data_IF_392592291879
#
_entry.id   IF_392592291879
#
_cell.length_a   1.000
_cell.length_b   1.000
_cell.length_c   1.000
_cell.angle_alpha   90.00
_cell.angle_beta   90.00
_cell.angle_gamma   90.00
#
_symmetry.space_group_name_H-M   'P 1'
#
loop_
_entity.id
_entity.type
_entity.pdbx_description
1 polymer ?
#
# COMPACT_ATOMS: atom_id res chain seq x y z
N UNK A 1 -14.29 -27.09 -14.38
CA UNK A 1 -14.08 -27.08 -12.43
C UNK A 1 -13.27 -26.70 -12.05
N UNK A 2 -13.00 -26.03 -11.13
CA UNK A 2 -11.68 -25.25 -10.27
C UNK A 2 -11.69 -26.02 -9.08
N UNK A 3 -10.53 -25.70 -8.40
CA UNK A 3 -9.88 -26.87 -7.40
C UNK A 3 -10.73 -26.25 -5.90
N UNK A 4 -11.70 -27.25 -5.47
CA UNK A 4 -12.16 -26.96 -4.43
C UNK A 4 -11.58 -26.68 -3.44
N UNK A 5 -10.57 -26.94 -2.90
CA UNK A 5 -9.77 -26.40 -1.33
C UNK A 5 -9.00 -25.22 -1.87
N UNK A 6 -8.30 -25.01 -2.78
CA UNK A 6 -7.62 -23.36 -3.46
C UNK A 6 -8.93 -22.28 -3.33
N UNK A 7 -10.38 -22.98 -3.74
CA UNK A 7 -11.20 -22.19 -4.00
C UNK A 7 -12.02 -21.58 -2.33
N UNK A 8 -11.62 -22.54 -1.99
CA UNK A 8 -12.16 -21.98 0.16
C UNK A 8 -11.04 -21.22 0.74
N UNK A 9 -9.84 -21.79 -0.07
CA UNK A 9 -8.84 -20.71 0.59
C UNK A 9 -8.63 -19.09 0.51
N UNK A 10 -8.93 -19.09 -0.89
CA UNK A 10 -9.65 -17.58 -1.32
C UNK A 10 -10.71 -17.10 -0.58
N UNK A 11 -11.72 -17.62 -0.13
CA UNK A 11 -12.70 -17.24 0.03
C UNK A 11 -12.93 -16.82 1.44
N UNK A 12 -11.89 -17.86 2.45
CA UNK A 12 -11.44 -17.97 3.88
C UNK A 12 -10.36 -16.33 4.00
N UNK A 13 -9.83 -16.37 2.83
CA UNK A 13 -8.88 -15.21 2.73
C UNK A 13 -9.54 -13.96 2.70
N UNK A 14 -10.62 -13.82 1.51
CA UNK A 14 -11.75 -12.24 1.56
C UNK A 14 -12.34 -12.34 2.63
N UNK A 15 -12.59 -13.45 3.01
CA UNK A 15 -13.80 -13.06 4.73
C UNK A 15 -12.84 -12.21 5.90
N UNK A 16 -11.52 -13.04 5.86
CA UNK A 16 -10.79 -12.30 7.03
C UNK A 16 -10.10 -10.86 6.53
N UNK A 17 -9.90 -10.48 5.12
CA UNK A 17 -9.64 -9.45 4.96
C UNK A 17 -10.64 -8.53 4.81
N UNK A 18 -12.37 -8.64 4.57
CA UNK A 18 -13.35 -7.95 4.87
C UNK A 18 -13.36 -7.90 6.19
N UNK A 19 -13.35 -8.69 6.99
CA UNK A 19 -13.41 -8.15 9.06
C UNK A 19 -12.67 -7.34 9.12
N UNK A 20 -11.16 -7.65 8.72
CA UNK A 20 -9.88 -6.41 8.99
C UNK A 20 -10.80 -5.02 8.41
N UNK A 21 -10.71 -5.13 7.42
CA UNK A 21 -11.35 -3.62 6.47
C UNK A 21 -12.32 -2.86 7.34
N UNK A 22 -13.33 -3.79 7.93
CA UNK A 22 -14.82 -3.68 8.32
C UNK A 22 -14.83 -3.13 9.87
N UNK A 23 -13.34 -3.86 10.50
CA UNK A 23 -13.17 -3.28 11.85
C UNK A 23 -12.08 -1.89 11.86
N UNK A 24 -11.87 -1.65 11.02
CA UNK A 24 -10.86 -0.42 10.80
C UNK A 24 -12.07 0.65 10.84
N UNK A 25 -12.84 0.55 9.65
CA UNK A 25 -13.88 1.74 8.81
C UNK A 25 -14.97 2.01 9.94
N UNK A 26 -15.11 1.26 10.95
CA UNK A 26 -15.94 1.28 12.09
C UNK A 26 -15.43 1.69 13.33
N UNK A 27 -13.97 2.30 12.70
CA UNK A 27 -13.56 3.10 13.67
C UNK A 27 -13.51 4.66 13.46
N UNK A 28 -13.42 4.57 12.08
CA UNK A 28 -13.52 5.98 11.43
C UNK A 28 -14.50 7.10 11.75
N UNK A 29 -14.23 7.74 12.69
CA UNK A 29 -15.72 8.63 12.80
C UNK A 29 -15.50 9.32 11.33
N UNK A 30 -16.42 9.28 9.91
CA UNK A 30 -16.37 10.57 9.64
C UNK A 30 -17.33 11.37 9.51
N UNK A 31 -16.63 12.37 9.54
CA UNK A 31 -16.95 13.62 9.95
C UNK A 31 -18.27 14.31 9.68
N UNK A 32 -18.82 13.77 8.83
CA UNK A 32 -19.86 14.10 7.40
C UNK A 32 -21.18 13.48 7.85
N UNK A 33 -21.04 12.40 8.26
CA UNK A 33 -22.10 10.95 8.02
C UNK A 33 -22.79 10.58 6.53
N UNK A 34 -21.59 10.79 5.48
CA UNK A 34 -21.60 9.77 4.85
C UNK A 34 -20.56 8.60 4.30
N UNK A 35 -21.05 7.66 3.60
CA UNK A 35 -20.55 6.98 3.32
C UNK A 35 -18.83 6.68 2.77
N UNK A 36 -17.84 5.80 3.76
CA UNK A 36 -17.00 6.01 3.57
C UNK A 36 -16.11 5.24 2.75
N UNK A 37 -14.97 6.02 1.71
CA UNK A 37 -14.39 5.95 0.38
C UNK A 37 -13.62 4.71 0.97
N UNK A 38 -13.68 3.86 0.43
CA UNK A 38 -12.49 2.79 0.34
C UNK A 38 -11.72 2.14 -0.80
N UNK A 39 -10.88 1.90 -0.75
CA UNK A 39 -10.40 1.27 -2.34
C UNK A 39 -9.15 0.54 -1.79
N UNK A 40 -9.81 -0.58 -3.04
CA UNK A 40 -8.85 -2.17 -2.11
C UNK A 40 -7.86 -1.96 -3.52
N UNK A 41 -6.58 -2.45 -2.88
CA UNK A 41 -4.92 -2.32 -3.58
C UNK A 41 -4.03 -3.34 -3.32
N UNK A 42 -3.10 -3.95 -3.87
CA UNK A 42 -2.14 -4.58 -3.30
C UNK A 42 -1.97 -5.99 -4.93
N UNK A 43 -1.07 -6.42 -4.52
CA UNK A 43 -0.73 -7.51 -5.40
C UNK A 43 -1.49 -8.94 -5.78
N UNK A 44 -2.24 -9.04 -4.50
CA UNK A 44 -3.52 -10.34 -4.90
C UNK A 44 -4.95 -9.80 -5.46
N UNK A 45 -5.35 -8.52 -6.17
CA UNK A 45 -5.42 -7.86 -6.51
C UNK A 45 -5.75 -8.30 -7.94
N UNK A 46 -4.48 -8.88 -8.42
CA UNK A 46 -4.29 -9.40 -10.00
C UNK A 46 -4.71 -11.11 -10.05
N UNK A 47 -5.01 -11.89 -8.44
CA UNK A 47 -6.10 -12.46 -8.83
C UNK A 47 -7.78 -12.53 -9.68
N UNK A 48 -7.48 -11.32 -9.80
CA UNK A 48 -9.09 -10.75 -10.65
C UNK A 48 -10.23 -11.51 -9.58
N UNK A 49 -11.27 -11.86 -10.65
CA UNK A 49 -12.45 -12.06 -9.36
C UNK A 49 -12.99 -13.68 -9.03
N UNK A 50 -11.55 -14.14 -8.70
CA UNK A 50 -11.62 -15.47 -7.86
C UNK A 50 -11.59 -14.80 -6.27
N UNK A 51 -11.06 -14.04 -6.13
CA UNK A 51 -10.73 -12.76 -4.80
C UNK A 51 -11.41 -11.94 -4.90
N UNK A 52 -11.02 -11.04 -5.56
CA UNK A 52 -12.20 -9.47 -5.72
C UNK A 52 -13.86 -9.74 -6.06
N UNK A 53 -14.57 -10.38 -6.28
CA UNK A 53 -15.86 -10.81 -6.24
C UNK A 53 -16.20 -11.48 -4.41
N UNK A 54 -15.56 -12.28 -3.77
CA UNK A 54 -15.94 -12.61 -2.39
C UNK A 54 -15.42 -11.42 -1.80
N UNK A 55 -14.91 -10.86 -1.57
CA UNK A 55 -13.83 -9.75 -1.31
C UNK A 55 -15.45 -8.49 -1.01
N UNK A 56 -15.48 -8.26 -2.04
CA UNK A 56 -16.43 -7.16 -2.43
C UNK A 56 -17.70 -7.73 -1.81
N UNK A 57 -18.45 -8.81 -2.03
CA UNK A 57 -19.97 -9.51 -1.75
C UNK A 57 -19.89 -9.02 0.17
N UNK A 58 -18.19 -9.48 0.46
CA UNK A 58 -18.26 -9.60 2.25
C UNK A 58 -18.45 -8.01 2.71
N UNK A 59 -17.67 -7.19 1.73
CA UNK A 59 -17.75 -5.78 2.14
C UNK A 59 -19.01 -5.28 1.60
N UNK A 60 -19.85 -4.73 1.05
CA UNK A 60 -21.13 -4.72 0.63
C UNK A 60 -22.27 -5.24 1.51
N UNK A 61 -21.98 -6.32 1.70
CA UNK A 61 -22.69 -6.91 2.53
C UNK A 61 -22.56 -6.30 4.29
N UNK A 62 -22.05 -5.60 4.64
CA UNK A 62 -22.12 -5.33 5.90
C UNK A 62 -23.08 -3.84 5.91
N UNK A 63 -23.49 -3.74 7.50
CA UNK A 63 -24.38 -2.67 7.91
C UNK A 63 -23.32 -0.87 7.35
N UNK A 64 -22.09 -1.26 7.18
CA UNK A 64 -20.98 -0.09 7.28
C UNK A 64 -21.76 0.78 6.01
N UNK A 65 -22.01 1.94 6.18
CA UNK A 65 -21.73 2.80 5.11
C UNK A 65 -20.14 3.12 4.43
N UNK A 66 -20.28 2.27 3.28
CA UNK A 66 -19.11 1.96 2.39
C UNK A 66 -19.29 2.42 1.11
N UNK A 67 -18.75 3.36 0.44
CA UNK A 67 -18.61 3.41 -0.94
C UNK A 67 -17.07 2.87 -1.47
N UNK A 68 -17.45 1.63 -2.25
CA UNK A 68 -15.97 1.20 -2.93
C UNK A 68 -15.41 1.91 -4.27
N UNK A 69 -14.32 2.36 -4.00
CA UNK A 69 -13.86 3.43 -5.05
C UNK A 69 -13.01 2.84 -6.05
N UNK A 70 -12.63 3.07 -7.28
CA UNK A 70 -10.88 2.85 -7.82
C UNK A 70 -10.13 3.10 -7.05
N UNK A 71 -8.80 2.27 -7.43
CA UNK A 71 -8.16 2.92 -6.70
C UNK A 71 -7.52 3.74 -7.95
N UNK A 72 -6.69 5.02 -7.00
CA UNK A 72 -6.10 6.39 -8.15
C UNK A 72 -4.76 5.94 -8.71
N UNK A 73 -3.97 4.64 -8.06
CA UNK A 73 -2.89 4.36 -8.58
C UNK A 73 -2.90 2.63 -7.97
N UNK A 74 -1.50 2.45 -7.75
CA UNK A 74 -0.92 1.11 -7.02
C UNK A 74 -0.34 1.44 -6.13
N UNK A 75 0.63 0.44 -5.07
CA UNK A 75 1.22 0.68 -4.05
C UNK A 75 2.50 1.60 -4.35
N UNK A 76 3.05 1.06 -5.45
CA UNK A 76 4.41 1.85 -5.92
C UNK A 76 3.82 2.97 -6.09
N UNK A 77 2.88 3.83 -6.44
CA UNK A 77 2.68 4.76 -7.18
C UNK A 77 2.54 5.26 -5.21
N UNK A 78 1.38 5.30 -4.76
CA UNK A 78 1.85 5.46 -3.04
C UNK A 78 2.93 5.63 -2.45
N UNK A 79 3.80 4.32 -2.60
CA UNK A 79 5.19 4.73 -2.18
C UNK A 79 6.29 5.81 -2.41
N UNK A 80 6.02 6.08 -4.06
CA UNK A 80 6.39 7.49 -4.48
C UNK A 80 6.50 8.39 -3.83
N UNK A 81 4.88 9.03 -3.77
CA UNK A 81 4.16 9.77 -3.36
C UNK A 81 4.71 9.95 -1.87
N UNK A 82 4.84 9.09 -1.02
CA UNK A 82 5.16 9.17 0.15
C UNK A 82 6.96 9.77 0.69
N UNK A 83 7.86 8.93 -0.52
CA UNK A 83 9.02 9.28 -0.61
C UNK A 83 9.10 10.80 -1.02
N UNK A 84 8.41 11.09 -1.73
CA UNK A 84 8.99 12.38 -2.33
C UNK A 84 8.13 13.66 -1.94
N UNK A 85 7.07 13.18 -1.52
CA UNK A 85 6.32 14.54 -1.18
C UNK A 85 5.91 14.64 0.69
N UNK A 86 7.00 16.31 0.75
CA UNK A 86 6.25 16.56 2.19
C UNK A 86 5.53 16.93 2.46
N UNK A 87 4.35 17.48 1.76
CA UNK A 87 3.16 18.34 2.47
C UNK A 87 1.96 17.36 2.34
N UNK A 88 1.97 16.10 2.26
CA UNK A 88 0.89 14.97 2.62
C UNK A 88 0.94 14.91 4.00
N UNK A 89 -0.74 14.47 4.68
CA UNK A 89 -0.78 14.65 6.14
C UNK A 89 -0.06 13.41 6.89
N UNK A 90 0.40 12.35 6.41
CA UNK A 90 1.55 11.49 6.68
C UNK A 90 2.59 12.22 6.82
N UNK A 91 3.05 13.02 6.49
CA UNK A 91 4.83 13.57 6.42
C UNK A 91 5.51 13.18 7.46
N UNK A 92 5.02 13.16 8.70
CA UNK A 92 5.88 13.25 10.11
C UNK A 92 5.85 11.54 10.18
N UNK A 93 5.10 10.89 9.88
CA UNK A 93 5.26 9.09 10.24
C UNK A 93 6.17 8.81 8.72
N UNK A 94 6.35 9.27 8.00
CA UNK A 94 7.80 8.87 7.16
C UNK A 94 8.66 8.72 6.89
N UNK A 95 9.70 8.00 7.46
CA UNK A 95 11.13 8.00 7.48
C UNK A 95 11.24 8.09 5.89
N UNK A 96 12.73 8.98 5.28
CA UNK A 96 13.08 8.80 4.13
C UNK A 96 14.62 8.27 4.64
N UNK A 97 14.85 6.69 3.29
CA UNK A 97 16.65 6.84 3.97
C UNK A 97 17.10 6.96 2.32
N UNK A 98 18.82 7.76 2.49
CA UNK A 98 18.82 7.34 1.24
C UNK A 98 19.86 7.01 1.26
N UNK A 99 20.34 5.67 0.11
CA UNK A 99 21.45 4.77 0.15
C UNK A 99 22.63 6.24 -0.14
N UNK A 100 23.18 6.75 1.10
CA UNK A 100 24.97 7.20 0.68
C UNK A 100 26.15 5.78 -0.51
N UNK A 101 25.78 6.19 -1.63
CA UNK A 101 27.26 5.73 -1.52
C UNK A 101 28.52 6.05 -0.86
N UNK A 102 29.52 5.19 -0.81
CA UNK A 102 30.70 5.36 0.24
C UNK A 102 31.51 6.97 -0.56
N UNK A 103 32.04 7.53 0.21
CA UNK A 103 32.57 8.65 -0.34
C UNK A 103 34.25 7.97 -0.88
N UNK A 104 34.70 8.37 -2.21
CA UNK A 104 35.88 7.98 -2.70
C UNK A 104 36.51 8.36 -2.04
N UNK A 105 38.01 8.09 -1.18
CA UNK A 105 38.58 8.87 -0.43
C UNK A 105 39.47 9.47 -1.29
N UNK A 106 40.38 10.98 -0.36
CA UNK A 106 40.49 11.91 -1.01
C UNK A 106 41.96 11.58 -1.63
N UNK A 107 42.20 11.92 -2.72
CA UNK A 107 43.44 11.89 -3.59
C UNK A 107 44.55 11.97 -2.49
N UNK A 108 45.67 10.92 -3.15
CA UNK A 108 46.93 11.46 -1.93
C UNK A 108 47.51 12.87 -2.90
N UNK A 109 48.02 13.42 -2.54
CA UNK A 109 48.50 14.82 -3.39
C UNK A 109 49.84 14.03 -4.27
N UNK A 110 49.97 14.58 -5.54
CA UNK A 110 51.29 14.19 -6.17
C UNK A 110 52.27 14.70 -6.12
N UNK A 111 53.28 13.67 -6.05
CA UNK A 111 54.37 14.27 -5.39
C UNK A 111 55.08 14.86 -6.67
N UNK A 112 55.88 16.12 -6.13
CA UNK A 112 56.47 16.70 -7.17
C UNK A 112 57.73 15.91 -7.90
N UNK A 113 57.96 16.14 -9.17
CA UNK A 113 59.35 15.12 -9.76
C UNK A 113 60.50 16.02 -9.23
N UNK A 114 61.38 15.00 -8.89
CA UNK A 114 62.92 15.37 -8.26
C UNK A 114 63.72 15.88 -9.35
N UNK A 115 63.77 17.17 -9.24
CA UNK A 115 64.91 18.25 -9.86
C UNK A 115 66.34 17.30 -10.24
N UNK A 116 66.95 17.17 -11.10
CA UNK A 116 68.23 16.82 -11.37
C UNK A 116 69.57 17.85 -11.25
#
# INVERSE_FOLDING_TARGET
AGDAVASAIVRDAAADLAETALAAAGRITAGGGGPLPMAVTGGLTGLGPALTAPLTAALTGSELSLRLTSPLGDPLDGARLLALDRATPHASLVVRVRRTTPSPPPSTPATPPASA
#
